data_IF_285164391424
#
_entry.id   IF_285164391424
#
_cell.length_a   1.000
_cell.length_b   1.000
_cell.length_c   1.000
_cell.angle_alpha   90.00
_cell.angle_beta   90.00
_cell.angle_gamma   90.00
#
_symmetry.space_group_name_H-M   'P 1'
#
loop_
_entity.id
_entity.type
_entity.pdbx_description
1 polymer ?
#
# COMPACT_ATOMS: atom_id res chain seq x y z
N UNK A 1 -15.04 59.11 70.85
CA UNK A 1 -16.23 59.95 69.19
C UNK A 1 -14.54 60.01 67.29
N UNK A 2 -13.45 60.93 68.57
CA UNK A 2 -12.57 60.50 67.36
C UNK A 2 -11.95 59.32 66.93
N UNK A 3 -11.66 58.10 68.45
CA UNK A 3 -10.95 57.17 68.23
C UNK A 3 -11.87 55.96 67.05
N UNK A 4 -13.02 56.10 67.64
CA UNK A 4 -14.24 55.36 66.56
C UNK A 4 -13.94 55.59 65.05
N UNK A 5 -13.73 56.84 64.81
CA UNK A 5 -13.42 57.14 63.56
C UNK A 5 -12.56 56.75 62.76
N UNK A 6 -11.23 56.76 63.87
CA UNK A 6 -10.10 56.79 63.03
C UNK A 6 -10.10 55.29 63.00
N UNK A 7 -10.65 54.41 63.79
CA UNK A 7 -10.83 52.97 63.32
C UNK A 7 -11.30 52.19 62.25
N UNK A 8 -12.75 53.18 62.07
CA UNK A 8 -13.91 52.86 60.92
C UNK A 8 -13.17 53.76 59.36
N UNK A 9 -12.16 54.75 59.48
CA UNK A 9 -11.45 54.99 58.01
C UNK A 9 -10.69 54.17 58.20
N UNK A 10 -9.74 53.51 59.08
CA UNK A 10 -8.85 52.62 58.74
C UNK A 10 -8.99 51.14 58.11
N UNK A 11 -10.76 50.69 58.59
CA UNK A 11 -11.32 49.39 58.30
C UNK A 11 -11.74 50.12 56.85
N UNK A 12 -12.15 51.13 56.16
CA UNK A 12 -12.53 51.10 55.04
C UNK A 12 -11.26 51.63 53.98
N UNK A 13 -10.20 51.59 54.71
CA UNK A 13 -8.65 51.40 53.47
C UNK A 13 -8.49 50.10 53.38
N UNK A 14 -9.03 49.77 54.41
CA UNK A 14 -8.30 47.98 54.28
C UNK A 14 -8.98 46.83 53.75
N UNK A 15 -10.38 47.81 53.77
CA UNK A 15 -11.56 47.39 52.51
C UNK A 15 -11.36 47.80 50.88
N UNK A 16 -10.64 48.35 50.64
CA UNK A 16 -10.33 49.36 49.50
C UNK A 16 -9.28 48.16 48.96
N UNK A 17 -8.26 47.91 49.87
CA UNK A 17 -7.09 47.51 49.44
C UNK A 17 -7.37 46.08 48.99
N UNK A 18 -8.20 45.18 49.68
CA UNK A 18 -8.61 43.81 49.78
C UNK A 18 -9.86 43.86 48.17
N UNK A 19 -10.32 45.13 48.21
CA UNK A 19 -10.94 44.88 46.99
C UNK A 19 -10.62 45.01 45.26
N UNK A 20 -9.24 45.88 45.80
CA UNK A 20 -8.30 46.03 44.04
C UNK A 20 -7.38 44.63 44.29
N UNK A 21 -7.25 44.14 45.15
CA UNK A 21 -6.63 42.71 45.04
C UNK A 21 -7.46 41.51 44.54
N UNK A 22 -9.25 41.54 44.81
CA UNK A 22 -9.97 40.75 44.44
C UNK A 22 -10.59 41.42 42.66
N UNK A 23 -10.31 42.33 42.68
CA UNK A 23 -10.24 42.79 41.17
C UNK A 23 -9.14 42.90 40.60
N UNK A 24 -7.86 42.39 40.47
CA UNK A 24 -7.08 42.09 40.12
C UNK A 24 -6.55 40.36 40.03
N UNK A 25 -7.31 39.74 40.89
CA UNK A 25 -7.32 38.50 40.97
C UNK A 25 -8.50 37.81 39.61
N UNK A 26 -9.58 38.77 39.84
CA UNK A 26 -10.88 38.29 38.45
C UNK A 26 -10.01 38.57 37.14
N UNK A 27 -9.38 39.68 37.08
CA UNK A 27 -8.86 39.91 35.74
C UNK A 27 -8.16 39.01 35.26
N UNK A 28 -6.83 38.55 36.18
CA UNK A 28 -6.01 37.45 36.18
C UNK A 28 -6.80 35.81 35.62
N UNK A 29 -7.85 35.60 36.34
CA UNK A 29 -8.79 34.39 36.00
C UNK A 29 -9.65 34.71 34.42
N UNK A 30 -10.08 36.00 34.31
CA UNK A 30 -10.34 35.91 33.12
C UNK A 30 -9.49 35.61 31.81
N UNK A 31 -8.38 36.19 32.12
CA UNK A 31 -7.12 36.28 30.85
C UNK A 31 -6.96 34.78 30.83
N UNK A 32 -6.67 34.34 32.27
CA UNK A 32 -6.42 32.34 32.04
C UNK A 32 -7.73 31.34 31.04
N UNK A 33 -8.61 32.03 31.69
CA UNK A 33 -10.04 31.17 31.13
C UNK A 33 -9.90 31.34 29.60
N UNK A 34 -9.91 33.20 29.24
CA UNK A 34 -9.56 33.43 27.82
C UNK A 34 -8.46 32.68 26.83
N UNK A 35 -7.45 32.25 27.76
CA UNK A 35 -6.26 31.30 26.82
C UNK A 35 -6.92 29.93 26.79
N UNK A 36 -7.27 29.55 28.22
CA UNK A 36 -7.68 27.91 28.36
C UNK A 36 -8.78 28.07 26.69
N UNK A 37 -9.65 28.81 26.84
CA UNK A 37 -10.91 28.61 25.70
C UNK A 37 -9.89 28.66 24.68
N UNK A 38 -8.82 29.18 23.92
CA UNK A 38 -8.23 29.43 23.07
C UNK A 38 -7.59 28.27 22.34
N UNK A 39 -6.56 27.65 23.75
CA UNK A 39 -5.95 25.95 23.80
C UNK A 39 -7.08 25.17 23.55
N UNK A 40 -8.33 25.00 23.80
CA UNK A 40 -9.58 24.15 23.87
C UNK A 40 -10.31 24.02 22.57
N UNK A 41 -10.31 25.25 21.89
CA UNK A 41 -10.43 25.34 20.16
C UNK A 41 -9.73 25.27 19.54
N UNK A 42 -8.20 25.50 19.86
CA UNK A 42 -7.13 24.68 18.91
C UNK A 42 -6.92 23.15 18.72
N UNK A 43 -7.07 22.36 20.15
CA UNK A 43 -6.89 21.40 19.99
C UNK A 43 -8.19 20.18 19.65
N UNK A 44 -9.47 20.91 19.52
CA UNK A 44 -10.92 20.38 19.26
C UNK A 44 -10.28 20.59 17.18
N UNK A 45 -9.72 21.80 17.39
CA UNK A 45 -9.60 21.76 15.45
C UNK A 45 -8.59 20.73 15.30
N UNK A 46 -7.69 20.49 15.81
CA UNK A 46 -6.74 19.64 15.78
C UNK A 46 -7.04 17.73 15.30
N UNK A 47 -7.80 17.94 16.55
CA UNK A 47 -8.53 16.73 16.63
C UNK A 47 -9.66 16.09 15.46
N UNK A 48 -10.17 17.30 15.03
CA UNK A 48 -11.13 17.24 13.81
C UNK A 48 -10.29 17.17 12.63
N UNK A 49 -9.44 17.59 12.59
CA UNK A 49 -8.30 17.00 11.34
C UNK A 49 -7.48 15.86 11.11
N UNK A 50 -7.57 14.95 12.33
CA UNK A 50 -6.79 13.90 12.26
C UNK A 50 -7.90 13.14 12.08
N UNK A 51 -9.30 13.35 12.54
CA UNK A 51 -9.99 12.44 12.53
C UNK A 51 -10.70 11.94 10.88
N UNK A 52 -10.37 13.28 10.32
CA UNK A 52 -10.60 13.17 8.95
C UNK A 52 -9.69 12.53 8.15
N UNK A 53 -8.11 12.68 8.30
CA UNK A 53 -7.02 12.42 8.08
C UNK A 53 -7.39 10.98 8.06
N UNK A 54 -7.56 10.23 9.30
CA UNK A 54 -7.97 9.13 9.28
C UNK A 54 -9.37 8.21 8.56
N UNK A 55 -10.39 8.89 8.74
CA UNK A 55 -11.11 8.58 7.31
C UNK A 55 -11.01 8.55 6.34
N UNK A 56 -9.92 8.90 5.40
CA UNK A 56 -9.49 8.99 4.16
C UNK A 56 -8.62 7.89 4.09
N UNK A 57 -7.70 7.45 5.06
CA UNK A 57 -7.13 6.52 5.34
C UNK A 57 -7.44 5.14 5.55
N UNK A 58 -8.70 5.27 6.07
CA UNK A 58 -9.86 3.94 5.88
C UNK A 58 -10.52 3.56 5.03
N UNK A 59 -10.95 4.75 4.18
CA UNK A 59 -11.82 4.75 3.20
C UNK A 59 -10.61 4.08 1.70
N UNK A 60 -9.46 4.39 2.26
CA UNK A 60 -8.22 3.92 0.92
C UNK A 60 -7.83 2.22 1.24
N UNK A 61 -7.81 1.93 2.69
CA UNK A 61 -7.31 0.64 3.13
C UNK A 61 -8.51 -0.13 2.53
N UNK A 62 -10.11 0.51 2.91
CA UNK A 62 -10.97 -0.50 2.03
C UNK A 62 -11.14 -0.44 0.78
N UNK A 63 -10.65 0.53 -0.45
CA UNK A 63 -10.58 0.20 -1.65
C UNK A 63 -9.72 -0.74 -2.07
N UNK A 64 -7.87 -0.82 -1.47
CA UNK A 64 -7.02 -1.42 -1.77
C UNK A 64 -7.69 -3.24 -1.25
N UNK A 65 -8.07 -3.63 -0.13
CA UNK A 65 -8.74 -4.78 -0.02
C UNK A 65 -9.92 -5.26 -0.93
N UNK A 66 -10.69 -3.90 -1.14
CA UNK A 66 -11.94 -4.57 -2.61
C UNK A 66 -11.20 -4.88 -3.62
N UNK A 67 -9.88 -4.07 -4.35
CA UNK A 67 -9.66 -4.47 -5.55
C UNK A 67 -8.28 -5.34 -5.37
N UNK A 68 -7.62 -6.11 -3.78
CA UNK A 68 -7.03 -7.29 -3.75
C UNK A 68 -7.95 -8.97 -3.93
N UNK A 69 -9.70 -8.15 -3.33
CA UNK A 69 -10.09 -9.36 -3.28
C UNK A 69 -10.41 -9.42 -4.85
N UNK A 70 -10.62 -8.55 -5.96
CA UNK A 70 -10.73 -8.38 -7.39
C UNK A 70 -9.79 -9.31 -7.59
N UNK A 71 -8.43 -9.07 -7.59
CA UNK A 71 -7.64 -9.44 -8.18
C UNK A 71 -7.39 -11.12 -7.90
N UNK A 72 -7.77 -11.73 -6.75
CA UNK A 72 -7.72 -13.09 -6.24
C UNK A 72 -8.76 -13.38 -6.86
N UNK A 73 -10.22 -12.89 -7.15
CA UNK A 73 -11.21 -13.77 -7.98
C UNK A 73 -10.80 -13.79 -9.21
N UNK A 74 -10.07 -12.82 -9.93
CA UNK A 74 -9.48 -13.29 -11.28
C UNK A 74 -8.23 -14.17 -11.51
N UNK A 75 -7.64 -14.20 -10.77
CA UNK A 75 -6.38 -15.19 -10.44
C UNK A 75 -6.96 -16.77 -10.60
N UNK A 76 -8.06 -16.43 -9.82
CA UNK A 76 -8.34 -18.18 -9.33
C UNK A 76 -8.64 -19.06 -10.66
N UNK A 77 -9.70 -18.58 -11.41
CA UNK A 77 -9.67 -18.88 -12.82
C UNK A 77 -8.24 -19.60 -13.81
N UNK A 78 -7.59 -18.19 -13.66
CA UNK A 78 -6.22 -18.32 -14.19
C UNK A 78 -5.38 -19.54 -13.87
N UNK A 79 -5.38 -19.81 -12.41
CA UNK A 79 -4.35 -20.77 -11.96
C UNK A 79 -4.89 -21.88 -12.75
N UNK A 80 -6.69 -22.38 -12.00
CA UNK A 80 -6.98 -24.01 -13.18
C UNK A 80 -6.57 -23.68 -14.36
N UNK A 81 -7.27 -22.71 -15.54
CA UNK A 81 -6.62 -23.07 -16.55
C UNK A 81 -4.98 -23.67 -16.93
N UNK A 82 -4.09 -22.69 -15.78
CA UNK A 82 -2.65 -23.31 -16.04
C UNK A 82 -2.35 -24.46 -15.73
N UNK A 83 -2.97 -25.36 -14.43
CA UNK A 83 -2.91 -26.60 -13.92
C UNK A 83 -3.70 -27.43 -15.12
N UNK A 84 -4.81 -26.88 -15.87
CA UNK A 84 -5.39 -27.93 -17.10
C UNK A 84 -4.43 -28.07 -18.14
N UNK A 85 -3.96 -26.73 -18.33
CA UNK A 85 -2.75 -27.12 -19.83
C UNK A 85 -1.70 -27.75 -19.20
N UNK A 86 -0.92 -27.37 -17.89
CA UNK A 86 0.21 -28.61 -17.47
C UNK A 86 0.07 -29.95 -17.40
N UNK A 87 -0.92 -30.13 -16.94
CA UNK A 87 -1.89 -31.74 -17.23
C UNK A 87 -2.01 -32.29 -18.55
N UNK A 88 -2.64 -31.51 -19.80
CA UNK A 88 -2.59 -32.08 -20.97
C UNK A 88 -1.17 -31.77 -21.65
N UNK A 89 -0.24 -30.90 -21.05
CA UNK A 89 1.05 -30.77 -21.93
C UNK A 89 1.49 -32.66 -21.02
N UNK A 90 1.76 -32.78 -19.99
CA UNK A 90 2.19 -33.85 -19.39
C UNK A 90 1.86 -35.23 -20.02
N UNK A 91 0.15 -35.16 -20.31
CA UNK A 91 0.09 -36.66 -20.88
C UNK A 91 0.24 -36.55 -22.32
N UNK A 92 0.52 -35.73 -23.11
CA UNK A 92 1.03 -35.22 -24.33
C UNK A 92 2.78 -35.92 -24.66
N UNK A 93 3.31 -35.80 -23.74
CA UNK A 93 4.74 -35.87 -23.71
C UNK A 93 4.69 -36.95 -23.10
N UNK A 94 4.40 -37.74 -22.01
CA UNK A 94 4.17 -39.24 -21.85
C UNK A 94 3.48 -40.33 -22.82
N UNK A 95 2.32 -39.67 -23.54
CA UNK A 95 2.16 -40.29 -24.91
C UNK A 95 3.31 -40.60 -26.14
N UNK A 96 4.23 -39.09 -26.03
CA UNK A 96 4.90 -39.32 -27.33
C UNK A 96 6.51 -40.15 -26.73
N UNK A 97 6.31 -40.17 -25.45
CA UNK A 97 8.01 -41.07 -24.53
C UNK A 97 7.80 -42.28 -24.48
N UNK A 98 6.04 -42.77 -25.30
CA UNK A 98 5.72 -44.73 -25.35
C UNK A 98 6.96 -45.32 -26.21
N UNK A 99 7.62 -46.51 -25.64
CA UNK A 99 8.46 -47.03 -26.94
C UNK A 99 7.05 -47.40 -28.07
N UNK A 100 7.69 -46.71 -29.39
CA UNK A 100 6.48 -47.21 -30.23
C UNK A 100 7.14 -48.98 -30.42
N UNK A 101 6.61 -49.92 -29.86
CA UNK A 101 6.63 -51.10 -30.10
C UNK A 101 7.71 -51.38 -31.53
N UNK A 102 9.04 -52.22 -31.72
CA UNK A 102 9.60 -52.53 -32.71
C UNK A 102 8.88 -53.97 -33.33
N UNK A 103 7.96 -53.17 -34.46
CA UNK A 103 7.40 -54.14 -35.51
C UNK A 103 7.36 -53.28 -36.83
N UNK A 104 7.98 -54.20 -38.10
CA UNK A 104 7.52 -53.63 -39.24
C UNK A 104 8.36 -52.60 -39.59
N UNK A 105 9.60 -52.87 -40.23
CA UNK A 105 10.03 -51.52 -41.50
C UNK A 105 8.96 -51.84 -42.52
N UNK A 106 8.26 -50.43 -42.67
CA UNK A 106 7.27 -50.46 -43.93
C UNK A 106 8.07 -48.61 -44.30
N UNK A 107 8.58 -49.30 -45.69
CA UNK A 107 9.05 -47.97 -46.28
C UNK A 107 8.02 -47.02 -46.19
N UNK A 108 8.04 -45.88 -45.65
CA UNK A 108 7.23 -44.58 -45.66
C UNK A 108 7.40 -43.96 -47.02
N UNK A 109 6.75 -44.13 -47.84
CA UNK A 109 6.77 -43.80 -49.30
C UNK A 109 5.19 -43.15 -49.47
N UNK A 110 5.05 -41.16 -49.53
CA UNK A 110 3.73 -41.13 -49.70
C UNK A 110 3.36 -40.86 -51.21
N UNK A 111 2.82 -41.45 -51.71
CA UNK A 111 2.44 -40.80 -52.83
C UNK A 111 1.55 -39.67 -53.38
N UNK A 112 2.28 -38.72 -53.70
CA UNK A 112 1.75 -37.01 -54.30
C UNK A 112 1.41 -37.26 -55.76
N UNK A 113 0.45 -36.59 -56.31
CA UNK A 113 0.05 -35.99 -57.81
C UNK A 113 1.10 -35.00 -58.44
N UNK A 114 1.54 -35.08 -59.20
CA UNK A 114 2.36 -33.77 -59.79
C UNK A 114 1.55 -32.69 -60.81
N UNK A 115 1.73 -31.69 -60.65
CA UNK A 115 0.70 -30.96 -61.56
C UNK A 115 0.38 -31.28 -62.94
N UNK A 116 0.75 -32.34 -63.53
CA UNK A 116 -0.43 -33.04 -64.52
C UNK A 116 -0.33 -34.08 -64.30
N UNK A 117 -1.31 -34.35 -63.19
CA UNK A 117 -2.06 -35.30 -62.80
C UNK A 117 -1.64 -37.05 -62.65
N UNK A 118 -0.36 -36.65 -62.94
CA UNK A 118 0.24 -38.31 -62.61
C UNK A 118 1.00 -38.33 -61.02
N UNK A 119 0.39 -39.86 -60.77
CA UNK A 119 1.25 -39.87 -59.38
C UNK A 119 3.00 -40.27 -59.17
N UNK A 120 3.74 -39.28 -58.40
CA UNK A 120 4.89 -39.68 -58.57
C UNK A 120 5.00 -40.16 -56.53
N UNK A 121 5.83 -41.01 -56.71
CA UNK A 121 6.10 -41.34 -54.90
C UNK A 121 7.42 -40.72 -55.03
N UNK A 122 6.98 -39.85 -53.61
CA UNK A 122 8.54 -39.17 -53.03
C UNK A 122 8.63 -39.64 -51.66
N UNK A 123 9.87 -39.73 -50.81
CA UNK A 123 10.64 -39.85 -49.93
C UNK A 123 10.38 -38.60 -48.98
N UNK A 124 10.57 -39.13 -47.53
CA UNK A 124 9.85 -38.25 -46.80
C UNK A 124 11.16 -37.01 -46.75
N UNK A 125 12.39 -37.33 -46.95
CA UNK A 125 13.72 -36.64 -47.31
C UNK A 125 13.37 -35.23 -48.08
N UNK A 126 12.44 -35.09 -49.37
CA UNK A 126 12.25 -34.42 -49.92
C UNK A 126 11.08 -33.63 -49.46
N UNK A 127 10.18 -33.90 -48.25
CA UNK A 127 9.02 -32.68 -47.99
C UNK A 127 9.66 -31.89 -46.72
N UNK A 128 11.09 -32.00 -46.41
CA UNK A 128 11.27 -31.24 -45.64
C UNK A 128 11.52 -29.59 -45.86
N UNK A 129 11.78 -29.32 -47.26
CA UNK A 129 12.07 -28.40 -48.01
C UNK A 129 10.87 -27.25 -48.02
N UNK A 130 10.03 -27.46 -47.85
CA UNK A 130 9.03 -26.24 -48.42
C UNK A 130 7.87 -25.74 -47.71
N UNK A 131 8.57 -25.91 -45.99
CA UNK A 131 8.15 -25.08 -44.78
C UNK A 131 9.24 -24.41 -44.24
N UNK A 132 9.57 -23.15 -44.48
CA UNK A 132 10.50 -22.37 -44.08
C UNK A 132 8.98 -21.12 -43.34
N UNK A 133 8.60 -21.13 -42.65
CA UNK A 133 7.77 -20.01 -42.96
C UNK A 133 8.59 -18.47 -42.49
N UNK A 134 7.37 -17.53 -43.57
CA UNK A 134 7.80 -15.91 -43.45
C UNK A 134 7.99 -15.40 -42.07
N UNK A 135 9.92 -15.29 -42.26
CA UNK A 135 10.40 -14.79 -41.37
C UNK A 135 10.03 -13.40 -41.33
N UNK A 136 9.79 -12.50 -42.16
CA UNK A 136 10.05 -10.67 -42.11
C UNK A 136 8.61 -10.60 -40.76
N UNK A 137 7.85 -11.46 -40.39
CA UNK A 137 6.38 -10.60 -39.31
C UNK A 137 6.76 -10.71 -37.83
N UNK A 138 7.78 -12.07 -37.92
CA UNK A 138 8.05 -11.77 -36.78
C UNK A 138 9.42 -10.97 -36.16
N UNK A 139 10.01 -10.31 -37.00
CA UNK A 139 10.86 -9.48 -36.56
C UNK A 139 10.19 -8.07 -36.36
N UNK A 140 9.39 -7.73 -37.49
CA UNK A 140 8.63 -6.45 -37.03
C UNK A 140 7.82 -6.68 -35.94
N UNK A 141 7.24 -7.54 -35.22
CA UNK A 141 6.39 -8.09 -34.31
C UNK A 141 7.64 -7.49 -33.04
N UNK A 142 8.66 -8.12 -33.18
CA UNK A 142 9.80 -8.18 -32.09
C UNK A 142 10.18 -6.81 -32.08
N UNK A 143 10.24 -5.86 -33.10
CA UNK A 143 10.56 -4.31 -33.40
C UNK A 143 9.47 -3.51 -32.61
N UNK A 144 8.35 -3.68 -32.67
CA UNK A 144 7.36 -3.02 -32.08
C UNK A 144 7.37 -3.45 -30.77
N UNK A 145 7.28 -3.97 -29.98
CA UNK A 145 7.71 -4.66 -29.01
C UNK A 145 8.65 -4.17 -28.05
N UNK A 146 9.67 -4.00 -28.53
CA UNK A 146 11.44 -3.64 -28.65
C UNK A 146 10.98 -1.71 -28.29
N UNK A 147 10.20 -1.17 -28.98
CA UNK A 147 10.01 0.11 -28.95
C UNK A 147 9.15 0.77 -28.22
N UNK A 148 8.11 -0.61 -27.51
CA UNK A 148 6.96 -0.54 -26.29
C UNK A 148 7.70 -0.13 -25.16
N UNK A 149 8.55 -1.66 -24.51
CA UNK A 149 9.35 -1.26 -23.99
C UNK A 149 9.97 -0.31 -23.50
N UNK A 150 11.37 0.36 -24.68
CA UNK A 150 11.74 1.98 -24.63
C UNK A 150 11.00 2.63 -24.03
N UNK A 151 9.53 2.56 -24.41
CA UNK A 151 8.77 3.87 -24.08
C UNK A 151 8.15 3.68 -22.83
N UNK A 152 7.74 2.66 -22.11
CA UNK A 152 7.64 2.22 -20.70
C UNK A 152 8.58 2.74 -19.84
N UNK A 153 9.85 2.15 -20.35
CA UNK A 153 11.07 1.91 -19.37
C UNK A 153 11.52 3.98 -19.30
N UNK A 154 11.32 4.64 -20.88
CA UNK A 154 11.87 6.15 -20.38
C UNK A 154 9.90 6.86 -19.62
N UNK A 155 8.53 6.33 -19.34
CA UNK A 155 7.88 6.88 -18.35
C UNK A 155 7.91 6.52 -17.01
N UNK A 156 8.57 5.37 -16.95
CA UNK A 156 8.91 4.85 -15.62
C UNK A 156 9.67 6.00 -15.19
N UNK A 157 10.88 5.98 -15.97
CA UNK A 157 12.03 6.88 -15.48
C UNK A 157 11.76 8.44 -15.19
N UNK A 158 10.85 9.38 -15.84
CA UNK A 158 10.52 10.47 -15.66
C UNK A 158 9.77 10.12 -14.98
N UNK A 159 8.53 9.33 -14.43
CA UNK A 159 7.83 9.31 -13.05
C UNK A 159 8.55 9.21 -11.95
N UNK A 160 10.08 8.59 -11.45
CA UNK A 160 10.74 8.18 -10.59
C UNK A 160 11.28 9.39 -10.73
N UNK A 161 11.92 10.29 -11.96
CA UNK A 161 12.68 11.63 -11.76
C UNK A 161 11.38 12.75 -10.92
N UNK A 162 9.90 12.59 -11.24
CA UNK A 162 8.99 13.62 -10.60
C UNK A 162 8.72 13.15 -9.31
N UNK A 163 8.32 12.08 -9.25
CA UNK A 163 8.47 12.08 -7.55
C UNK A 163 9.46 11.71 -6.94
N UNK A 164 10.83 11.84 -7.24
CA UNK A 164 11.92 12.93 -6.35
C UNK A 164 11.80 13.86 -6.29
N UNK A 165 11.63 14.65 -7.04
CA UNK A 165 11.90 15.72 -7.47
C UNK A 165 10.70 16.45 -6.26
N UNK A 166 9.43 15.56 -6.13
CA UNK A 166 8.43 16.22 -5.28
C UNK A 166 8.63 15.77 -4.00
N UNK A 167 9.25 14.87 -3.59
CA UNK A 167 10.08 14.53 -2.78
C UNK A 167 11.50 15.51 -2.03
N UNK A 168 12.04 16.33 -2.77
CA UNK A 168 12.89 16.94 -2.57
C UNK A 168 12.27 18.82 -2.38
N UNK A 169 11.15 18.94 -3.03
CA UNK A 169 10.25 19.96 -2.90
C UNK A 169 9.94 20.40 -1.51
N UNK A 170 9.67 18.88 -0.88
CA UNK A 170 8.53 19.32 0.26
C UNK A 170 9.96 19.42 1.49
N UNK A 171 10.87 18.63 0.97
CA UNK A 171 11.61 18.54 2.26
C UNK A 171 12.59 20.34 1.96
N UNK A 172 12.69 20.84 1.03
CA UNK A 172 12.97 22.28 1.19
C UNK A 172 11.84 23.47 1.79
N UNK A 173 10.76 23.30 1.87
CA UNK A 173 9.80 23.78 2.47
C UNK A 173 9.62 23.66 3.93
N UNK A 174 9.90 22.35 4.02
CA UNK A 174 9.93 22.03 5.72
C UNK A 174 11.66 22.52 6.35
N UNK A 175 12.60 22.58 5.22
CA UNK A 175 14.44 22.66 6.42
C UNK A 175 13.94 24.29 6.45
N UNK A 176 13.22 25.03 5.78
CA UNK A 176 13.32 26.72 6.13
C UNK A 176 12.45 26.73 7.53
N UNK A 177 11.66 26.26 7.94
CA UNK A 177 10.77 26.83 9.15
C UNK A 177 11.67 25.57 10.39
N UNK A 178 12.33 24.98 10.35
CA UNK A 178 12.93 24.45 11.19
C UNK A 178 14.47 25.04 11.98
N UNK A 179 14.59 26.27 11.64
CA UNK A 179 15.59 26.86 12.17
C UNK A 179 15.41 28.31 13.47
N UNK A 180 14.36 27.79 14.20
CA UNK A 180 13.87 28.69 15.56
C UNK A 180 13.38 28.00 16.43
N UNK A 181 13.90 27.03 16.99
CA UNK A 181 13.79 26.43 18.41
C UNK A 181 14.82 25.54 18.52
N UNK A 182 16.04 26.02 19.18
CA UNK A 182 16.77 25.15 20.50
C UNK A 182 16.00 24.62 21.13
N UNK A 183 15.81 23.28 21.39
CA UNK A 183 16.02 22.56 22.96
C UNK A 183 15.60 21.28 23.27
N UNK A 184 16.38 20.20 24.08
CA UNK A 184 17.66 19.18 23.95
C UNK A 184 16.92 17.84 24.01
N UNK A 185 17.58 17.29 23.66
CA UNK A 185 17.23 15.36 23.36
C UNK A 185 16.75 14.95 24.39
N UNK A 186 15.43 13.89 24.38
CA UNK A 186 14.95 13.31 25.21
C UNK A 186 14.50 11.85 24.15
N UNK A 187 15.92 10.94 24.54
CA UNK A 187 15.92 9.61 24.38
C UNK A 187 15.19 8.80 24.26
N UNK A 188 13.92 8.40 23.46
CA UNK A 188 12.69 7.47 23.57
C UNK A 188 13.08 5.65 23.74
N UNK A 189 13.55 5.84 25.21
CA UNK A 189 13.35 4.37 25.66
C UNK A 189 12.11 3.82 24.88
N UNK A 190 12.34 2.21 23.99
CA UNK A 190 11.20 1.78 23.44
C UNK A 190 10.77 0.32 24.43
N UNK A 191 10.05 0.39 25.35
CA UNK A 191 9.79 -0.42 25.78
C UNK A 191 8.53 -1.74 25.23
N UNK A 192 9.37 -2.97 24.84
CA UNK A 192 8.63 -3.97 24.03
C UNK A 192 7.82 -4.69 25.40
N UNK A 193 6.79 -4.87 24.69
CA UNK A 193 5.50 -5.36 25.20
C UNK A 193 5.72 -6.75 24.50
N UNK A 194 6.43 -7.90 25.10
CA UNK A 194 5.97 -9.13 24.99
C UNK A 194 4.66 -9.68 24.94
N UNK A 195 3.64 -10.04 24.28
CA UNK A 195 2.77 -10.81 23.98
C UNK A 195 3.24 -12.13 24.74
N UNK A 196 2.79 -12.89 25.83
CA UNK A 196 2.21 -13.97 26.08
C UNK A 196 1.09 -14.37 26.24
N UNK A 197 0.36 -14.99 25.17
CA UNK A 197 -0.76 -16.24 25.24
C UNK A 197 0.02 -17.45 26.06
N UNK A 198 -0.44 -17.95 26.69
CA UNK A 198 -0.78 -19.23 27.21
C UNK A 198 -2.16 -19.67 28.15
N UNK A 199 -3.36 -20.77 27.71
CA UNK A 199 -4.15 -20.98 28.56
C UNK A 199 -3.14 -22.04 29.69
N UNK A 200 -4.16 -21.90 30.71
CA UNK A 200 -4.11 -23.42 31.50
C UNK A 200 -5.57 -23.09 32.81
N UNK A 201 -7.00 -23.35 32.65
CA UNK A 201 -7.65 -24.33 33.18
C UNK A 201 -7.44 -24.49 34.89
N UNK A 202 -8.71 -24.80 35.02
CA UNK A 202 -9.40 -25.27 36.66
C UNK A 202 -9.24 -24.38 37.79
N UNK A 203 -10.45 -23.69 37.85
CA UNK A 203 -10.78 -23.90 39.31
C UNK A 203 -12.48 -24.02 39.50
N UNK A 204 -13.10 -24.92 39.23
CA UNK A 204 -14.63 -25.23 39.91
C UNK A 204 -14.49 -24.68 41.39
N UNK A 205 -15.58 -24.17 41.91
CA UNK A 205 -16.29 -24.57 43.08
C UNK A 205 -17.46 -23.24 43.66
N UNK A 206 -19.12 -23.80 43.16
CA UNK A 206 -19.26 -23.50 44.42
C UNK A 206 -20.06 -21.93 44.54
N UNK A 207 -21.45 -21.39 45.05
CA UNK A 207 -22.71 -21.95 45.25
C UNK A 207 -23.06 -21.12 45.22
N UNK A 208 -24.06 -20.35 44.32
CA UNK A 208 -25.74 -20.68 44.48
C UNK A 208 -25.89 -20.27 45.96
N UNK A 209 -26.34 -19.26 46.43
CA UNK A 209 -27.57 -19.33 46.73
C UNK A 209 -27.88 -17.64 47.28
#
# INVERSE_FOLDING_TARGET
MLQNREEIEHRIRALQDELVKVQSQIEDIDKEKEVAKIELAKKEEDYTEQLRAREQQMEQEKRVSENITQIKRQLGPILKDIKAKKEQLSQMVSQSTKPRNESTLAESSTSVFNKNGKRRIVHESEIVQEEIPKKPKLALEVAELSKKIEQVSKEQQSLRESLEKKRHGDTETTITRKNQNSYPENEWRVEKIASQETNLKSSTLMKAH
#
